data_IF_253207548633
#
_entry.id   IF_253207548633
#
_cell.length_a   1.000
_cell.length_b   1.000
_cell.length_c   1.000
_cell.angle_alpha   90.00
_cell.angle_beta   90.00
_cell.angle_gamma   90.00
#
_symmetry.space_group_name_H-M   'P 1'
#
loop_
_entity.id
_entity.type
_entity.pdbx_description
1 polymer ?
#
# COMPACT_ATOMS: atom_id res chain seq x y z
N UNK A 1 -10.32 7.72 16.70
CA UNK A 1 -11.92 8.05 15.23
C UNK A 1 -13.03 8.43 15.94
N UNK A 2 -13.55 9.81 15.82
CA UNK A 2 -14.75 10.21 16.25
C UNK A 2 -15.77 10.06 15.63
N UNK A 3 -16.95 9.14 16.58
CA UNK A 3 -18.23 8.77 16.09
C UNK A 3 -19.28 10.20 14.99
N UNK A 4 -18.75 11.58 15.79
CA UNK A 4 -19.41 12.23 15.13
C UNK A 4 -19.27 12.44 13.85
N UNK A 5 -18.14 11.94 13.19
CA UNK A 5 -17.71 12.58 11.65
C UNK A 5 -18.68 11.75 10.22
N UNK A 6 -19.41 10.84 10.82
CA UNK A 6 -20.51 9.50 9.80
C UNK A 6 -21.66 10.46 9.76
N UNK A 7 -21.94 11.38 10.82
CA UNK A 7 -23.54 11.18 11.11
C UNK A 7 -24.23 12.66 9.30
N UNK A 8 -23.18 12.60 8.62
CA UNK A 8 -23.73 13.76 7.64
C UNK A 8 -24.55 12.93 6.54
N UNK A 9 -26.27 12.74 7.46
CA UNK A 9 -27.11 12.58 6.26
C UNK A 9 -27.06 13.14 4.49
N UNK A 10 -26.57 11.85 3.81
CA UNK A 10 -26.28 12.94 2.14
C UNK A 10 -27.49 13.78 1.84
N UNK A 11 -27.12 14.78 1.08
CA UNK A 11 -28.45 15.92 0.75
C UNK A 11 -28.57 14.83 -0.91
N UNK A 12 -27.95 13.98 -1.38
CA UNK A 12 -28.21 13.39 -2.15
C UNK A 12 -29.89 13.04 -2.77
N UNK A 13 -30.70 12.78 -3.75
CA UNK A 13 -31.90 12.36 -3.94
C UNK A 13 -31.64 11.14 -3.99
N UNK A 14 -32.10 9.97 -3.18
CA UNK A 14 -31.53 8.66 -3.60
C UNK A 14 -32.70 7.95 -4.40
N UNK A 15 -33.69 8.15 -4.48
CA UNK A 15 -34.84 7.86 -5.18
C UNK A 15 -34.55 8.36 -6.63
N UNK A 16 -33.82 9.46 -7.11
CA UNK A 16 -33.59 9.64 -8.43
C UNK A 16 -32.80 8.89 -8.94
N UNK A 17 -31.67 8.35 -7.83
CA UNK A 17 -30.76 7.79 -8.70
C UNK A 17 -31.05 5.80 -8.70
N UNK A 18 -31.83 5.29 -8.19
CA UNK A 18 -32.13 4.57 -8.27
C UNK A 18 -33.06 3.91 -8.94
N UNK A 19 -33.87 4.97 -9.54
CA UNK A 19 -34.58 5.28 -10.74
C UNK A 19 -33.87 5.18 -12.30
N UNK A 20 -32.51 5.24 -11.75
CA UNK A 20 -31.74 6.15 -13.15
C UNK A 20 -31.47 4.69 -14.17
N UNK A 21 -31.81 4.99 -15.70
CA UNK A 21 -30.95 3.77 -16.79
C UNK A 21 -29.79 3.38 -16.71
N UNK A 22 -29.56 2.30 -17.45
CA UNK A 22 -28.01 2.31 -17.72
C UNK A 22 -27.79 3.38 -18.62
N UNK A 23 -28.94 3.72 -19.95
CA UNK A 23 -28.44 4.16 -21.13
C UNK A 23 -28.33 6.20 -20.55
N UNK A 24 -28.88 6.22 -19.55
CA UNK A 24 -29.10 7.64 -18.66
C UNK A 24 -27.63 8.16 -18.01
N UNK A 25 -26.78 7.06 -17.84
CA UNK A 25 -25.31 7.26 -17.42
C UNK A 25 -24.54 8.04 -18.26
N UNK A 26 -24.01 9.27 -18.33
CA UNK A 26 -22.87 9.78 -18.97
C UNK A 26 -21.73 9.23 -18.69
N UNK A 27 -20.55 8.22 -19.69
CA UNK A 27 -19.31 7.59 -19.24
C UNK A 27 -18.49 7.55 -20.20
N UNK A 28 -18.94 9.04 -20.86
CA UNK A 28 -17.94 9.66 -21.72
C UNK A 28 -16.62 9.91 -21.18
N UNK A 29 -16.65 10.79 -19.81
CA UNK A 29 -14.89 11.03 -19.04
C UNK A 29 -14.35 10.00 -18.94
N UNK A 30 -15.18 8.83 -18.91
CA UNK A 30 -14.21 7.18 -18.31
C UNK A 30 -14.00 6.34 -19.59
N UNK A 31 -13.05 5.95 -19.92
CA UNK A 31 -12.70 5.51 -21.10
C UNK A 31 -12.39 3.55 -20.26
N UNK A 32 -13.40 3.01 -21.70
CA UNK A 32 -13.87 1.44 -20.75
C UNK A 32 -12.08 0.41 -20.55
N UNK A 33 -11.65 0.10 -19.38
CA UNK A 33 -10.54 -0.69 -19.40
C UNK A 33 -10.06 -1.75 -19.85
N UNK A 34 -9.53 -1.85 -21.12
CA UNK A 34 -9.16 -3.00 -21.87
C UNK A 34 -8.53 -3.60 -21.08
N UNK A 35 -8.35 -5.48 -21.86
CA UNK A 35 -7.39 -6.23 -21.55
C UNK A 35 -5.85 -5.86 -21.48
N UNK A 36 -5.39 -4.95 -22.96
CA UNK A 36 -4.15 -4.60 -22.75
C UNK A 36 -3.37 -3.55 -21.24
N UNK A 37 -4.52 -3.08 -20.76
CA UNK A 37 -4.55 -2.27 -19.64
C UNK A 37 -4.01 -2.75 -18.69
N UNK A 38 -5.06 -4.16 -18.30
CA UNK A 38 -4.80 -4.90 -17.52
C UNK A 38 -4.00 -5.50 -17.34
N UNK A 39 -3.01 -6.14 -18.88
CA UNK A 39 -1.41 -6.83 -19.10
C UNK A 39 -0.41 -6.34 -19.10
N UNK A 40 -0.71 -4.84 -18.29
CA UNK A 40 0.50 -3.68 -18.15
C UNK A 40 -0.26 -3.79 -16.59
N UNK A 41 -0.64 -3.83 -16.21
CA UNK A 41 -0.90 -3.99 -14.51
C UNK A 41 -0.09 -4.67 -13.60
N UNK A 42 0.56 -4.23 -13.26
CA UNK A 42 1.46 -4.43 -11.74
C UNK A 42 0.55 -4.49 -10.43
N UNK A 43 0.13 -5.74 -10.39
CA UNK A 43 -0.77 -6.17 -8.94
C UNK A 43 0.56 -5.98 -7.55
N UNK A 44 0.12 -4.65 -6.70
CA UNK A 44 1.52 -4.39 -5.69
C UNK A 44 0.11 -4.78 -4.62
N UNK A 45 0.55 -5.82 -4.20
CA UNK A 45 0.36 -6.02 -2.37
C UNK A 45 1.17 -4.85 -1.82
N UNK A 46 1.13 -4.53 -0.72
CA UNK A 46 1.63 -4.31 0.26
C UNK A 46 1.96 -5.60 1.32
N UNK A 47 3.43 -5.37 1.23
CA UNK A 47 4.15 -6.88 2.24
C UNK A 47 3.63 -6.21 3.64
N UNK A 48 3.17 -6.90 4.55
CA UNK A 48 3.06 -6.36 5.97
C UNK A 48 4.86 -7.21 6.09
N UNK A 49 5.41 -5.81 7.02
CA UNK A 49 6.53 -5.94 7.38
C UNK A 49 6.12 -7.04 8.71
N UNK A 50 6.67 -7.74 8.37
CA UNK A 50 6.78 -8.85 9.76
C UNK A 50 8.21 -8.64 10.67
N UNK A 51 7.89 -7.97 11.89
CA UNK A 51 8.84 -8.03 12.95
C UNK A 51 9.43 -9.30 13.96
N UNK A 52 10.33 -9.05 13.43
CA UNK A 52 11.35 -10.27 13.92
C UNK A 52 12.16 -10.28 14.73
N UNK A 53 12.49 -10.53 15.40
CA UNK A 53 13.68 -10.60 16.54
C UNK A 53 14.71 -10.91 16.18
N UNK A 54 15.95 -10.63 16.03
CA UNK A 54 17.14 -11.38 15.77
C UNK A 54 18.35 -10.71 16.56
N UNK A 55 18.80 -11.60 16.95
CA UNK A 55 20.37 -11.44 17.82
C UNK A 55 21.31 -11.21 17.11
N UNK A 56 22.31 -9.88 17.59
CA UNK A 56 23.08 -9.42 16.75
C UNK A 56 24.26 -9.49 17.56
N UNK A 57 25.16 -9.61 17.38
CA UNK A 57 26.73 -9.15 18.11
C UNK A 57 26.67 -7.77 18.93
N UNK A 58 27.35 -7.10 19.89
CA UNK A 58 27.07 -6.16 20.15
C UNK A 58 27.59 -4.50 19.31
N UNK A 59 28.59 -5.44 18.69
CA UNK A 59 29.44 -4.06 18.32
C UNK A 59 28.92 -3.99 16.43
N UNK A 60 28.37 -4.81 16.26
CA UNK A 60 27.16 -4.73 14.94
C UNK A 60 26.39 -3.48 14.92
N UNK A 61 25.62 -3.93 16.21
CA UNK A 61 24.75 -3.04 16.44
C UNK A 61 25.01 -1.68 17.15
N UNK A 62 26.07 -1.62 17.27
CA UNK A 62 26.36 -0.41 17.59
C UNK A 62 26.89 0.51 16.39
N UNK A 63 27.25 -0.22 15.47
CA UNK A 63 27.82 0.49 14.26
C UNK A 63 26.65 1.15 13.98
N UNK A 64 25.84 -0.14 13.38
CA UNK A 64 24.29 0.79 12.88
C UNK A 64 23.58 1.66 13.53
N UNK A 65 23.46 1.61 14.93
CA UNK A 65 23.03 3.43 15.90
C UNK A 65 24.05 4.14 15.12
N UNK A 66 25.14 4.02 15.43
CA UNK A 66 25.95 5.12 15.17
C UNK A 66 25.82 5.82 13.77
N UNK A 67 24.85 5.31 12.55
CA UNK A 67 24.37 6.01 11.36
C UNK A 67 23.75 6.69 11.38
N UNK A 68 22.56 7.19 12.50
CA UNK A 68 21.54 7.61 12.55
C UNK A 68 20.21 7.02 13.28
N UNK A 69 19.11 7.63 13.30
CA UNK A 69 18.08 7.21 13.79
C UNK A 69 16.79 6.28 12.70
N UNK A 70 17.91 5.85 11.22
CA UNK A 70 17.31 5.15 10.54
C UNK A 70 18.17 3.70 10.44
N UNK A 71 18.81 3.44 11.54
CA UNK A 71 19.42 2.41 11.78
C UNK A 71 18.97 1.29 11.62
N UNK A 72 17.72 0.91 11.66
CA UNK A 72 16.73 -0.11 11.64
C UNK A 72 16.07 -0.52 10.41
N UNK A 73 16.29 0.34 9.55
CA UNK A 73 16.07 0.12 7.81
C UNK A 73 17.32 0.32 6.88
N UNK A 74 18.39 0.44 7.63
CA UNK A 74 19.65 -0.11 6.86
C UNK A 74 20.12 -1.21 7.60
N UNK A 75 19.93 -1.58 8.88
CA UNK A 75 19.89 -3.34 9.01
C UNK A 75 19.18 -3.89 8.05
N UNK A 76 18.07 -3.47 8.21
CA UNK A 76 17.23 -4.23 7.24
C UNK A 76 17.10 -4.62 5.77
N UNK A 77 18.02 -3.61 5.09
CA UNK A 77 18.47 -3.39 3.77
C UNK A 77 19.49 -4.29 3.58
N UNK A 78 20.43 -4.01 4.61
CA UNK A 78 21.86 -5.43 4.77
C UNK A 78 21.57 -6.58 4.48
N UNK A 79 20.35 -6.81 5.21
CA UNK A 79 19.79 -8.55 5.56
C UNK A 79 19.27 -9.01 4.15
N UNK A 80 18.53 -7.91 3.78
CA UNK A 80 18.28 -8.05 2.22
C UNK A 80 18.86 -8.00 1.22
N UNK A 81 19.92 -7.64 0.74
CA UNK A 81 21.29 -7.29 0.06
C UNK A 81 21.89 -8.67 0.02
N UNK A 82 22.23 -9.49 1.43
CA UNK A 82 22.66 -10.56 1.70
C UNK A 82 21.88 -12.01 1.26
N UNK A 83 21.08 -11.97 1.50
CA UNK A 83 19.81 -12.61 0.97
C UNK A 83 20.10 -12.86 -0.27
N UNK A 84 19.93 -11.87 -1.21
CA UNK A 84 19.47 -11.68 -2.82
C UNK A 84 21.48 -12.17 -3.30
N UNK A 85 21.94 -12.11 -2.60
CA UNK A 85 23.35 -12.44 -3.25
C UNK A 85 23.60 -13.69 -2.78
N UNK A 86 23.01 -14.48 -2.06
CA UNK A 86 22.97 -16.15 -1.40
C UNK A 86 21.95 -16.45 -2.29
N UNK A 87 20.88 -16.30 -3.11
CA UNK A 87 19.65 -17.17 -3.97
C UNK A 87 20.12 -17.41 -5.56
N UNK A 88 19.79 -18.75 -5.42
CA UNK A 88 20.46 -19.55 -6.62
C UNK A 88 19.01 -18.61 -7.66
#
# INVERSE_FOLDING_TARGET
MNENAMNNTSETNWEKVDALTEEEIDTSDIPPLTEEFFSKSRWWKPVEPLNVLVQVDPSTLAWFKAQGEDYEKKMAAALRIYAEAHKA
#
